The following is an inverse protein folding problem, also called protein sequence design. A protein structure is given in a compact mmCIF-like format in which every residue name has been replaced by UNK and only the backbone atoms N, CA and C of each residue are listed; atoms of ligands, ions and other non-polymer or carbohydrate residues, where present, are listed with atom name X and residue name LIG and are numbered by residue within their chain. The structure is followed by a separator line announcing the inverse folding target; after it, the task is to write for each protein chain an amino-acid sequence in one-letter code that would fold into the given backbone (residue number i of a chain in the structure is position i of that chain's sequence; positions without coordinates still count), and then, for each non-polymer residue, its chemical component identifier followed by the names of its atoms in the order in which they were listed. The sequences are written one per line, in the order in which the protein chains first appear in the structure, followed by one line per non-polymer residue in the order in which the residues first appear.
data_IF_572927357801
#
_entry.id   IF_572927357801
#
_cell.length_a   1.000
_cell.length_b   1.000
_cell.length_c   1.000
_cell.angle_alpha   90.00
_cell.angle_beta   90.00
_cell.angle_gamma   90.00
#
_symmetry.space_group_name_H-M   'P 1'
#
loop_
_entity.id
_entity.type
_entity.pdbx_description
1 polymer ?
#
# COMPACT_ATOMS: atom_id res chain seq x y z
N UNK A 1 -16.45 1.11 8.18
CA UNK A 1 -17.22 -0.28 8.52
C UNK A 1 -16.25 -0.24 9.98
N UNK A 2 -16.98 -0.62 10.85
CA UNK A 2 -16.15 -0.60 12.52
C UNK A 2 -15.72 -2.13 12.46
N UNK A 3 -14.77 -2.51 12.70
CA UNK A 3 -14.37 -3.75 13.31
C UNK A 3 -15.04 -4.48 13.98
N UNK A 4 -15.12 -5.82 14.12
CA UNK A 4 -15.40 -6.63 15.52
C UNK A 4 -14.04 -6.67 16.41
N UNK A 5 -14.74 -6.71 17.29
CA UNK A 5 -13.78 -7.32 18.52
C UNK A 5 -12.81 -8.68 18.06
N UNK A 6 -13.08 -9.27 17.55
CA UNK A 6 -12.53 -10.48 17.12
C UNK A 6 -11.39 -10.15 16.15
N UNK A 7 -12.32 -8.97 15.13
CA UNK A 7 -11.39 -8.45 14.25
C UNK A 7 -10.06 -7.96 14.88
N UNK A 8 -10.86 -7.11 15.89
CA UNK A 8 -9.83 -6.08 16.43
C UNK A 8 -8.39 -6.35 17.36
N UNK A 9 -8.98 -8.17 18.24
CA UNK A 9 -7.92 -8.51 18.55
C UNK A 9 -7.11 -9.73 17.38
N UNK A 10 -7.64 -10.09 16.73
CA UNK A 10 -6.78 -10.50 15.51
C UNK A 10 -5.47 -10.18 14.99
N UNK A 11 -6.11 -8.48 14.78
CA UNK A 11 -5.23 -7.27 14.01
C UNK A 11 -3.78 -6.99 15.30
N UNK A 12 -4.87 -6.82 16.24
CA UNK A 12 -3.41 -6.46 17.53
C UNK A 12 -2.25 -7.47 17.89
N UNK A 13 -2.97 -9.03 17.50
CA UNK A 13 -2.13 -10.38 17.93
C UNK A 13 -0.99 -10.53 16.47
N UNK A 14 -1.64 -10.40 15.61
CA UNK A 14 -1.21 -10.36 14.42
C UNK A 14 -0.82 -10.07 12.94
N UNK A 15 -1.17 -8.67 13.44
CA UNK A 15 -1.09 -7.27 12.52
C UNK A 15 -1.47 -6.88 11.37
N UNK A 16 -2.24 -7.66 11.15
CA UNK A 16 -3.37 -7.94 9.77
C UNK A 16 -4.42 -8.41 9.65
N UNK A 17 -5.64 -7.88 8.82
CA UNK A 17 -6.76 -9.14 8.59
C UNK A 17 -7.41 -8.91 7.56
N UNK A 18 -7.66 -10.12 6.98
CA UNK A 18 -7.98 -10.67 5.19
C UNK A 18 -9.62 -10.90 5.35
N UNK A 19 -9.99 -10.55 4.04
CA UNK A 19 -11.31 -9.94 4.03
C UNK A 19 -11.18 -10.38 2.45
N UNK A 20 -12.02 -12.39 1.92
CA UNK A 20 -11.87 -12.70 0.85
C UNK A 20 -13.62 -12.16 0.15
N UNK A 21 -12.65 -11.82 -0.54
CA UNK A 21 -14.38 -11.46 -1.55
C UNK A 21 -15.31 -10.32 -1.12
N UNK A 22 -13.96 -9.74 -0.60
CA UNK A 22 -15.23 -8.68 -0.29
C UNK A 22 -15.66 -7.16 -0.83
N UNK A 23 -14.62 -7.29 -2.01
CA UNK A 23 -15.80 -6.72 -3.10
C UNK A 23 -16.78 -7.60 -4.28
N UNK A 24 -17.14 -7.33 -5.05
CA UNK A 24 -18.17 -7.74 -6.07
C UNK A 24 -17.21 -8.08 -7.29
N UNK A 25 -17.65 -8.38 -8.49
CA UNK A 25 -16.69 -9.02 -9.18
C UNK A 25 -17.22 -7.68 -10.53
N UNK A 26 -18.48 -6.85 -10.09
CA UNK A 26 -18.86 -6.02 -10.66
C UNK A 26 -17.79 -4.77 -10.32
N UNK A 27 -17.97 -4.41 -9.31
CA UNK A 27 -17.17 -3.48 -8.30
C UNK A 27 -15.38 -3.57 -8.48
N UNK A 28 -14.72 -4.77 -8.14
CA UNK A 28 -13.24 -5.35 -9.04
C UNK A 28 -13.46 -4.98 -10.75
N UNK A 29 -14.16 -4.94 -11.49
CA UNK A 29 -14.37 -4.95 -13.00
C UNK A 29 -14.07 -3.39 -13.54
N UNK A 30 -14.96 -2.63 -12.44
CA UNK A 30 -14.41 -0.83 -12.56
C UNK A 30 -13.32 -0.09 -12.66
N UNK A 31 -12.94 -0.97 -11.34
CA UNK A 31 -11.10 -1.02 -11.50
C UNK A 31 -10.04 -1.68 -12.56
N UNK A 32 -10.45 -2.30 -12.76
CA UNK A 32 -9.39 -3.49 -13.73
C UNK A 32 -9.39 -2.42 -15.08
N UNK A 33 -10.42 -2.45 -15.58
CA UNK A 33 -10.57 -2.13 -16.97
C UNK A 33 -10.65 -0.40 -16.90
N UNK A 34 -9.78 0.46 -15.92
CA UNK A 34 -9.58 1.75 -15.70
C UNK A 34 -7.44 1.21 -15.39
N UNK A 35 -7.53 0.03 -15.50
CA UNK A 35 -5.50 -0.20 -15.71
C UNK A 35 -5.20 0.30 -16.41
N UNK A 36 -5.60 -0.42 -17.71
CA UNK A 36 -4.82 -0.24 -19.11
C UNK A 36 -4.35 1.55 -19.53
N UNK A 37 -5.02 2.26 -19.27
CA UNK A 37 -4.91 3.90 -19.92
C UNK A 37 -4.26 3.71 -19.10
N UNK A 38 -4.39 3.87 -17.68
CA UNK A 38 -2.98 4.50 -16.35
C UNK A 38 -1.62 3.74 -17.29
N UNK A 39 -1.57 2.40 -16.86
CA UNK A 39 -0.69 1.72 -17.38
C UNK A 39 0.13 2.99 -18.77
N UNK A 40 -0.20 2.59 -19.80
CA UNK A 40 -0.02 3.33 -20.80
C UNK A 40 0.64 4.70 -20.94
N UNK A 41 0.46 5.67 -19.51
CA UNK A 41 0.91 6.71 -19.82
C UNK A 41 2.42 6.37 -19.54
N UNK A 42 3.13 7.49 -20.20
CA UNK A 42 4.55 7.22 -19.88
C UNK A 42 4.73 8.57 -19.26
N UNK A 43 4.81 8.60 -17.49
CA UNK A 43 4.79 9.44 -16.57
C UNK A 43 5.58 9.08 -15.34
N UNK A 44 6.26 10.14 -14.94
CA UNK A 44 6.84 9.47 -13.61
C UNK A 44 6.10 9.13 -12.54
N UNK A 45 5.10 8.89 -12.42
CA UNK A 45 4.64 8.10 -11.54
C UNK A 45 3.89 6.82 -11.71
N UNK A 46 4.42 6.49 -13.60
CA UNK A 46 4.55 5.31 -13.82
C UNK A 46 6.64 4.42 -13.95
N UNK A 47 6.23 3.99 -12.62
CA UNK A 47 8.06 3.13 -12.64
C UNK A 47 7.71 1.85 -13.22
N UNK A 48 8.29 1.28 -14.11
CA UNK A 48 9.13 0.21 -15.04
C UNK A 48 9.69 -0.77 -14.58
N UNK A 49 9.07 -1.51 -14.34
CA UNK A 49 10.21 -3.12 -14.21
C UNK A 49 11.98 -2.63 -15.53
N UNK A 50 12.65 -3.01 -15.19
CA UNK A 50 14.65 -2.98 -15.16
C UNK A 50 14.10 -3.39 -16.53
N UNK A 51 14.56 -2.98 -17.81
CA UNK A 51 14.74 -3.90 -19.11
C UNK A 51 13.63 -4.42 -19.71
N UNK A 52 12.22 -3.61 -19.13
CA UNK A 52 10.21 -4.08 -19.98
C UNK A 52 10.33 -3.17 -19.79
N UNK A 53 9.08 -2.84 -20.45
CA UNK A 53 7.59 -1.89 -20.50
C UNK A 53 6.77 -2.31 -19.77
N UNK A 54 6.47 -3.41 -18.54
CA UNK A 54 5.49 -3.83 -17.72
C UNK A 54 5.96 -2.61 -16.51
N UNK A 55 4.87 -2.15 -16.34
CA UNK A 55 4.24 -1.41 -14.82
C UNK A 55 4.80 -2.13 -13.39
N UNK A 56 5.98 -1.81 -12.97
CA UNK A 56 5.83 -2.50 -11.71
C UNK A 56 4.92 -1.36 -10.94
N UNK A 57 4.83 -0.02 -10.70
CA UNK A 57 4.23 0.61 -9.65
C UNK A 57 3.40 1.31 -10.30
N UNK A 58 2.26 2.01 -10.56
CA UNK A 58 1.63 3.35 -10.62
C UNK A 58 1.46 3.54 -9.05
N UNK A 59 1.77 5.01 -9.58
CA UNK A 59 1.25 5.79 -7.97
C UNK A 59 0.60 6.98 -8.32
N UNK A 60 -0.37 7.37 -6.94
CA UNK A 60 -1.37 8.30 -7.12
C UNK A 60 -2.94 8.77 -8.45
N UNK A 61 -2.12 7.14 -8.84
CA UNK A 61 -4.00 7.16 -9.59
C UNK A 61 -5.52 7.63 -9.11
N UNK A 62 -5.49 7.48 -8.28
CA UNK A 62 -6.62 8.14 -7.31
C UNK A 62 -6.88 9.99 -7.51
N UNK A 63 -5.59 10.49 -7.83
CA UNK A 63 -5.57 11.70 -8.38
C UNK A 63 -5.92 11.87 -10.03
N UNK A 64 -5.76 10.97 -11.01
CA UNK A 64 -5.97 10.75 -12.21
C UNK A 64 -7.30 10.39 -12.93
N UNK A 65 -7.43 9.39 -12.05
CA UNK A 65 -8.53 8.27 -12.59
C UNK A 65 -9.53 8.18 -11.47
N UNK A 66 -11.11 8.72 -12.14
CA UNK A 66 -12.32 8.56 -11.16
C UNK A 66 -12.40 7.33 -10.55
N UNK A 67 -12.20 5.85 -10.66
CA UNK A 67 -12.77 4.71 -10.08
C UNK A 67 -11.63 4.74 -9.07
N UNK A 68 -10.30 4.90 -9.23
CA UNK A 68 -9.52 5.12 -8.11
C UNK A 68 -9.52 6.36 -7.62
N UNK A 69 -9.90 7.44 -7.75
CA UNK A 69 -10.65 8.34 -6.82
C UNK A 69 -11.72 7.99 -5.71
N UNK A 70 -12.67 7.56 -6.26
CA UNK A 70 -13.44 6.61 -4.96
C UNK A 70 -13.08 5.72 -4.72
N UNK A 71 -12.33 4.80 -4.91
CA UNK A 71 -11.60 3.68 -4.52
C UNK A 71 -11.42 4.42 -3.02
N UNK A 72 -10.46 5.77 -2.86
CA UNK A 72 -9.49 6.11 -2.56
C UNK A 72 -10.68 6.71 -0.84
N UNK A 73 -11.49 6.67 -1.38
CA UNK A 73 -12.63 7.42 -0.71
C UNK A 73 -13.70 5.88 -0.06
N UNK A 74 -13.78 5.25 -0.37
CA UNK A 74 -14.43 4.24 -0.03
C UNK A 74 -14.46 3.14 1.28
N UNK A 75 -15.76 3.29 2.20
CA UNK A 75 -16.16 3.43 3.55
C UNK A 75 -15.19 1.83 4.07
N UNK A 76 -15.46 0.97 2.80
CA UNK A 76 -14.71 -0.31 3.19
C UNK A 76 -13.35 -0.32 3.19
N UNK A 77 -12.43 0.63 2.59
CA UNK A 77 -11.34 0.83 2.64
C UNK A 77 -10.60 1.12 3.39
N UNK A 78 -11.04 2.74 3.80
CA UNK A 78 -11.27 3.60 4.92
C UNK A 78 -11.21 3.53 6.49
N UNK A 79 -12.56 3.13 6.31
CA UNK A 79 -13.22 3.20 7.79
C UNK A 79 -12.85 2.23 8.62
N UNK A 80 -12.08 0.98 8.43
CA UNK A 80 -11.14 0.03 9.14
C UNK A 80 -10.14 0.99 9.99
N UNK A 81 -9.58 1.60 9.27
CA UNK A 81 -8.08 2.52 9.49
C UNK A 81 -8.50 3.79 10.61
N UNK A 82 -9.50 4.24 10.18
CA UNK A 82 -10.03 5.06 11.33
C UNK A 82 -10.30 4.67 12.45
N UNK A 83 -11.50 3.72 12.36
CA UNK A 83 -12.09 2.99 14.07
C UNK A 83 -10.87 2.14 14.41
N UNK A 84 -9.50 2.01 13.87
CA UNK A 84 -8.74 1.33 14.66
C UNK A 84 -7.62 2.39 15.29
N UNK A 85 -7.47 3.81 14.29
CA UNK A 85 -6.74 5.05 15.23
C UNK A 85 -7.65 5.50 16.15
N UNK A 86 -9.17 5.41 15.90
CA UNK A 86 -9.99 6.47 16.98
C UNK A 86 -9.88 8.26 16.12
N UNK A 87 -9.09 7.87 15.05
CA UNK A 87 -8.73 9.50 14.53
C UNK A 87 -8.72 9.57 12.84
N UNK A 88 -9.57 10.36 12.07
CA UNK A 88 -9.39 10.77 11.08
C UNK A 88 -7.84 10.60 10.26
N UNK A 89 -8.17 10.18 9.06
CA UNK A 89 -6.68 9.96 7.94
C UNK A 89 -6.50 10.54 6.94
N UNK A 90 -5.93 11.19 7.04
CA UNK A 90 -5.19 10.94 4.87
C UNK A 90 -4.91 10.33 4.22
N UNK A 91 -4.44 9.98 3.08
CA UNK A 91 -4.04 9.69 1.97
C UNK A 91 -2.66 9.89 2.25
N UNK A 92 -1.36 9.03 2.81
CA UNK A 92 0.00 9.26 2.60
C UNK A 92 0.56 8.83 1.15
N UNK A 93 0.23 7.58 0.84
CA UNK A 93 0.49 7.12 -0.51
C UNK A 93 -0.41 6.21 -1.37
N UNK A 94 -1.02 6.26 -2.39
CA UNK A 94 -1.71 5.45 -3.26
C UNK A 94 -1.00 5.12 -4.56
N UNK A 95 -1.09 3.23 -4.78
CA UNK A 95 0.03 2.83 -5.11
C UNK A 95 -0.93 1.26 -6.23
N UNK A 96 -0.91 1.35 -7.58
CA UNK A 96 -1.18 -0.21 -7.96
C UNK A 96 -0.02 -0.65 -8.68
N UNK A 97 0.49 -1.87 -7.81
CA UNK A 97 1.56 -2.61 -7.79
C UNK A 97 0.77 -3.85 -9.16
N UNK A 98 1.65 -3.62 -10.09
CA UNK A 98 1.25 -4.65 -11.11
C UNK A 98 2.54 -5.70 -11.11
N UNK A 99 2.40 -6.67 -10.90
CA UNK A 99 3.19 -8.02 -10.86
C UNK A 99 3.34 -9.11 -12.23
N UNK A 100 3.49 -8.72 -13.50
CA UNK A 100 3.22 -8.75 -14.49
C UNK A 100 3.60 -10.67 -14.28
N UNK A 101 2.85 -11.13 -15.30
CA UNK A 101 3.09 -12.79 -15.50
C UNK A 101 4.60 -12.90 -16.23
N UNK A 102 5.62 -13.60 -15.87
CA UNK A 102 6.97 -13.95 -15.95
C UNK A 102 7.56 -12.99 -15.83
N UNK A 103 7.74 -11.16 -15.43
CA UNK A 103 8.14 -10.55 -15.57
C UNK A 103 8.72 -10.12 -13.80
N UNK A 104 7.57 -10.55 -13.13
CA UNK A 104 7.48 -9.67 -11.86
C UNK A 104 8.58 -9.84 -10.99
N UNK A 105 9.68 -8.97 -10.62
CA UNK A 105 10.71 -9.26 -9.44
C UNK A 105 9.87 -9.30 -7.96
N UNK A 106 10.98 -9.36 -7.43
CA UNK A 106 10.97 -9.78 -5.94
C UNK A 106 10.82 -8.56 -5.29
N UNK A 107 9.95 -8.11 -3.95
CA UNK A 107 9.99 -7.32 -2.72
C UNK A 107 10.35 -8.32 -1.80
N UNK A 108 11.47 -7.20 -1.54
CA UNK A 108 12.97 -7.82 -0.21
C UNK A 108 11.92 -7.59 1.35
N UNK A 109 11.90 -8.80 2.43
CA UNK A 109 11.33 -8.19 3.59
C UNK A 109 11.71 -6.98 4.13
N UNK A 110 10.43 -5.73 4.36
CA UNK A 110 10.41 -5.02 4.86
C UNK A 110 9.60 -4.53 6.23
N UNK A 111 9.54 -3.46 6.13
CA UNK A 111 8.55 -2.45 7.05
C UNK A 111 8.31 -1.02 6.41
N UNK A 112 7.16 -1.34 5.73
CA UNK A 112 6.64 0.24 5.15
C UNK A 112 6.74 1.42 5.74
N UNK A 113 6.80 1.54 7.33
CA UNK A 113 7.14 2.81 8.38
C UNK A 113 8.70 2.79 8.22
N UNK A 114 9.51 2.11 8.02
CA UNK A 114 11.00 2.26 7.90
C UNK A 114 11.60 2.72 6.86
N UNK A 115 10.75 2.78 6.02
CA UNK A 115 11.10 4.16 4.70
C UNK A 115 10.33 5.49 5.08
N UNK A 116 8.73 5.29 5.83
CA UNK A 116 8.16 6.82 5.74
C UNK A 116 8.92 7.34 7.03
N UNK A 117 9.62 6.61 8.39
CA UNK A 117 10.09 7.35 9.20
C UNK A 117 12.00 8.25 8.57
N UNK A 118 12.80 7.16 7.71
CA UNK A 118 13.92 7.48 7.03
C UNK A 118 13.60 8.80 6.10
N UNK A 119 12.81 8.47 5.19
CA UNK A 119 12.86 9.21 4.12
C UNK A 119 12.04 10.53 4.02
N UNK A 120 10.85 10.60 4.60
CA UNK A 120 9.77 11.30 5.06
C UNK A 120 9.70 12.02 6.80
N UNK A 121 10.11 11.45 7.41
CA UNK A 121 10.19 11.80 8.85
C UNK A 121 9.06 11.63 9.40
N UNK A 122 7.91 10.56 8.86
CA UNK A 122 6.56 10.24 10.13
C UNK A 122 7.10 9.90 11.39
N UNK A 123 6.20 10.39 12.23
CA UNK A 123 6.98 10.62 13.55
C UNK A 123 6.63 9.48 14.27
N UNK A 124 5.61 8.49 13.82
CA UNK A 124 5.43 7.45 14.80
C UNK A 124 4.63 6.38 13.97
N UNK A 125 4.72 5.21 14.27
CA UNK A 125 3.48 4.48 13.21
C UNK A 125 2.17 4.49 12.98
N UNK A 126 1.79 5.21 13.56
CA UNK A 126 -0.16 5.40 12.86
C UNK A 126 0.08 5.45 11.59
N UNK A 127 0.44 5.15 11.20
CA UNK A 127 -0.07 4.27 9.33
C UNK A 127 -0.31 2.83 9.03
N UNK A 128 -1.57 2.46 8.34
CA UNK A 128 -1.97 1.38 7.80
C UNK A 128 -1.80 1.25 6.40
N UNK A 129 -1.50 0.09 6.14
CA UNK A 129 -2.36 -0.44 3.96
C UNK A 129 -3.31 -0.44 4.44
N UNK A 130 -3.94 -0.84 3.34
CA UNK A 130 -4.95 -1.61 2.79
C UNK A 130 -5.21 -1.57 1.50
N UNK A 131 -5.18 -3.05 1.31
CA UNK A 131 -4.77 -3.24 0.04
C UNK A 131 -6.17 -4.03 -0.75
N UNK A 132 -6.38 -4.19 -1.79
CA UNK A 132 -7.55 -4.99 -2.99
C UNK A 132 -6.87 -5.69 -3.85
N UNK A 133 -7.54 -6.42 -4.40
CA UNK A 133 -6.86 -7.46 -5.03
C UNK A 133 -7.36 -7.24 -6.46
N UNK A 134 -6.99 -6.84 -7.45
CA UNK A 134 -7.55 -6.81 -9.22
C UNK A 134 -7.61 -8.30 -9.84
N UNK A 135 -6.44 -8.67 -9.19
CA UNK A 135 -6.64 -10.11 -10.06
C UNK A 135 -6.40 -11.31 -8.81
N UNK A 136 -6.99 -12.80 -9.04
CA UNK A 136 -7.00 -13.20 -8.24
C UNK A 136 -5.17 -13.71 -7.56
N UNK A 137 -5.33 -13.99 -6.22
CA UNK A 137 -3.97 -14.06 -5.61
C UNK A 137 -4.09 -15.67 -5.46
N UNK A 138 -2.81 -16.48 -5.94
CA UNK A 138 -2.53 -17.84 -5.53
C UNK A 138 -1.28 -17.57 -4.89
N UNK A 139 -0.79 -19.09 -4.85
CA UNK A 139 0.31 -19.54 -4.60
C UNK A 139 1.61 -19.22 -5.00
N UNK A 140 1.49 -19.12 -6.32
CA UNK A 140 1.78 -19.06 -7.68
C UNK A 140 2.40 -18.00 -8.46
N UNK A 141 1.80 -16.93 -8.30
CA UNK A 141 1.43 -15.19 -8.40
C UNK A 141 2.21 -14.40 -7.81
N UNK A 142 3.19 -15.30 -6.54
CA UNK A 142 4.18 -13.98 -5.95
C UNK A 142 3.38 -13.37 -5.12
N UNK A 143 2.37 -14.14 -3.96
CA UNK A 143 1.28 -13.41 -3.31
C UNK A 143 2.53 -12.54 -1.91
N UNK A 144 1.66 -11.49 -1.48
CA UNK A 144 2.26 -11.10 -0.31
C UNK A 144 2.52 -12.09 0.57
N UNK A 145 3.95 -12.36 1.46
CA UNK A 145 4.16 -13.03 2.76
C UNK A 145 4.24 -12.16 3.51
N UNK A 146 3.56 -12.06 5.45
CA UNK A 146 3.92 -11.58 6.43
C UNK A 146 4.18 -12.23 7.46
N UNK A 147 5.42 -12.14 8.24
CA UNK A 147 5.72 -12.79 9.84
C UNK A 147 4.71 -12.31 10.63
N UNK A 148 3.48 -12.56 11.36
CA UNK A 148 2.60 -12.92 12.06
C UNK A 148 2.87 -12.40 13.36
N UNK A 149 2.24 -11.08 13.58
CA UNK A 149 2.88 -10.27 15.08
C UNK A 149 4.56 -9.75 15.43
N UNK A 150 5.13 -9.82 14.08
CA UNK A 150 5.80 -8.82 14.09
C UNK A 150 5.91 -7.60 13.91
N UNK A 151 4.59 -6.57 13.98
CA UNK A 151 4.79 -5.10 14.36
C UNK A 151 4.76 -4.94 15.53
N UNK A 152 4.61 -5.58 16.53
CA UNK A 152 4.87 -5.65 17.95
C UNK A 152 5.88 -5.24 18.23
N UNK A 153 7.07 -5.76 17.14
CA UNK A 153 8.46 -4.76 17.57
C UNK A 153 8.87 -3.61 17.52
N UNK A 154 7.49 -2.82 17.08
CA UNK A 154 7.84 -1.96 16.17
C UNK A 154 8.82 -1.23 15.32
N UNK A 155 8.93 0.03 15.13
CA UNK A 155 10.25 -0.19 13.98
C UNK A 155 11.28 -0.48 14.07
N UNK A 156 12.17 -1.63 13.02
CA UNK A 156 13.31 -1.88 13.45
C UNK A 156 14.00 -1.13 12.90
N UNK A 157 15.65 -1.51 12.37
CA UNK A 157 16.65 -0.55 12.18
C UNK A 157 16.90 -1.47 10.72
N UNK A 158 16.72 -0.50 9.57
CA UNK A 158 16.34 -0.68 8.50
C UNK A 158 17.77 -0.46 7.76
N UNK A 159 18.22 -1.31 6.90
CA UNK A 159 19.90 -0.95 5.62
C UNK A 159 18.47 -0.29 4.12
N UNK A 160 19.21 0.88 3.51
CA UNK A 160 18.93 0.84 2.49
C UNK A 160 19.40 -0.03 0.89
N UNK A 161 18.94 -0.66 0.50
CA UNK A 161 19.22 -1.64 -0.33
C UNK A 161 18.82 -0.51 -1.68
N UNK A 162 20.71 -0.22 -2.12
CA UNK A 162 20.40 0.59 -3.59
C UNK A 162 20.74 -0.76 -4.61
N UNK A 163 20.69 -1.80 -4.52
CA UNK A 163 21.28 -3.09 -5.09
C UNK A 163 20.68 -4.24 -5.52
N UNK A 164 19.51 -4.63 -4.98
CA UNK A 164 19.42 -6.24 -5.09
C UNK A 164 18.08 -5.99 -6.52
N UNK A 165 17.69 -4.82 -6.26
CA UNK A 165 16.30 -4.65 -7.17
C UNK A 165 15.83 -3.53 -8.15
N UNK A 166 15.47 -2.90 -9.14
CA UNK A 166 14.72 -1.84 -10.08
C UNK A 166 14.34 -0.65 -8.69
N UNK A 167 14.17 -0.60 -7.42
CA UNK A 167 13.61 0.23 -6.92
C UNK A 167 14.42 0.31 -5.45
N UNK A 168 15.19 0.80 -4.58
CA UNK A 168 15.71 1.61 -3.65
C UNK A 168 14.54 1.18 -2.34
N UNK A 169 15.02 0.16 -1.32
CA UNK A 169 14.09 -0.30 -0.40
C UNK A 169 15.19 -0.16 1.06
N UNK A 170 13.97 0.05 1.79
CA UNK A 170 14.65 -0.15 3.37
C UNK A 170 14.52 -1.61 4.12
N UNK A 171 15.60 -2.10 3.82
CA UNK A 171 15.53 -3.87 3.72
C UNK A 171 15.49 -4.49 5.60
N UNK A 172 14.93 -5.27 5.75
CA UNK A 172 15.59 -5.58 7.31
C UNK A 172 16.46 -6.81 7.34
N UNK A 173 17.33 -7.00 8.20
CA UNK A 173 18.47 -7.78 8.64
C UNK A 173 17.93 -9.02 8.71
N UNK A 174 18.74 -10.08 7.71
CA UNK A 174 18.48 -11.52 7.87
C UNK A 174 18.29 -12.69 9.17
N UNK A 175 19.09 -11.92 10.18
CA UNK A 175 18.98 -12.50 11.21
C UNK A 175 17.89 -11.92 12.40
N UNK A 176 17.31 -10.83 12.19
CA UNK A 176 16.49 -10.25 12.67
C UNK A 176 15.31 -11.55 12.05
N UNK A 177 14.94 -11.56 10.51
CA UNK A 177 14.15 -12.28 10.10
C UNK A 177 13.90 -13.61 10.37
N UNK A 178 15.10 -14.31 10.76
CA UNK A 178 14.97 -15.71 11.31
C UNK A 178 14.01 -15.84 12.95
N UNK A 179 14.82 -14.89 13.53
CA UNK A 179 14.54 -14.60 15.02
C UNK A 179 12.60 -14.22 14.98
N UNK A 180 12.32 -13.73 14.32
CA UNK A 180 10.95 -13.29 14.24
C UNK A 180 10.17 -14.04 13.01
N UNK A 181 10.71 -15.01 12.93
CA UNK A 181 10.34 -15.96 12.31
C UNK A 181 9.77 -17.06 13.17
N UNK A 182 11.02 -17.43 13.64
CA UNK A 182 10.86 -18.55 14.75
C UNK A 182 9.83 -18.17 16.03
N UNK A 183 9.82 -17.11 16.49
CA UNK A 183 8.85 -16.48 17.08
C UNK A 183 7.48 -16.63 17.09
N UNK A 184 7.19 -16.36 15.55
CA UNK A 184 5.45 -16.47 14.92
C UNK A 184 5.74 -18.12 14.68
N UNK A 185 6.31 -18.84 14.87
CA UNK A 185 6.06 -20.61 14.92
C UNK A 185 6.67 -20.98 13.92
N UNK A 186 7.89 -20.10 13.55
CA UNK A 186 8.67 -21.03 12.40
C UNK A 186 8.27 -22.18 11.55
N UNK A 187 8.69 -22.70 11.22
CA UNK A 187 8.67 -23.56 9.74
C UNK A 187 7.01 -23.61 9.60
N UNK A 188 6.39 -23.32 10.17
CA UNK A 188 4.98 -24.30 10.41
C UNK A 188 3.66 -22.79 10.29
N UNK A 189 4.60 -21.72 10.72
CA UNK A 189 3.25 -20.80 11.45
C UNK A 189 4.15 -19.44 11.17
N UNK A 190 5.50 -19.39 10.66
CA UNK A 190 6.19 -18.23 10.96
C UNK A 190 6.10 -17.33 9.65
N UNK A 191 5.63 -17.42 8.80
CA UNK A 191 5.24 -17.15 7.36
C UNK A 191 4.03 -17.18 6.94
N UNK A 192 3.12 -16.02 6.39
CA UNK A 192 1.86 -16.69 6.23
C UNK A 192 1.40 -15.64 4.54
N UNK A 193 0.94 -16.14 3.73
CA UNK A 193 0.45 -15.73 2.69
C UNK A 193 -1.38 -15.64 2.74
N UNK A 194 -2.02 -14.75 2.81
CA UNK A 194 -3.47 -14.59 2.53
C UNK A 194 -3.52 -14.58 1.08
N UNK A 195 -4.55 -15.54 0.24
CA UNK A 195 -4.18 -15.89 -0.77
C UNK A 195 -6.02 -15.85 -1.41
N UNK A 196 -6.74 -15.17 -1.84
CA UNK A 196 -7.62 -15.59 -2.74
C UNK A 196 -8.47 -14.92 -3.71
N UNK A 197 -10.01 -14.88 -4.65
CA UNK A 197 -10.32 -14.18 -5.56
C UNK A 197 -9.86 -12.50 -5.63
N UNK A 198 -9.95 -12.27 -6.71
CA UNK A 198 -9.98 -10.45 -7.51
C UNK A 198 -10.73 -9.85 -6.12
N UNK A 199 -11.35 -8.82 -5.74
CA UNK A 199 -11.84 -8.27 -4.60
C UNK A 199 -12.14 -8.77 -3.35
N UNK A 200 -10.80 -9.45 -3.08
CA UNK A 200 -10.37 -9.61 -2.00
C UNK A 200 -9.34 -8.48 -1.21
N UNK A 201 -9.49 -7.88 0.01
CA UNK A 201 -8.86 -7.28 0.89
C UNK A 201 -7.82 -7.02 2.15
N UNK A 202 -6.76 -7.17 2.20
CA UNK A 202 -6.27 -6.96 3.00
C UNK A 202 -5.50 -5.31 4.17
N UNK A 203 -5.83 -5.48 5.33
CA UNK A 203 -5.59 -4.78 6.09
C UNK A 203 -4.29 -5.09 6.98
N UNK A 204 -3.20 -4.57 6.58
CA UNK A 204 -2.22 -4.38 7.33
C UNK A 204 -1.56 -3.75 8.32
N UNK A 205 -0.56 -3.73 9.41
CA UNK A 205 0.37 -2.41 10.04
C UNK A 205 1.37 -2.53 9.09
N UNK A 206 1.61 -0.89 9.40
CA UNK A 206 3.01 -0.19 8.46
C UNK A 206 4.61 -1.06 9.31
N UNK A 207 4.20 -1.56 10.32
CA UNK A 207 5.53 -2.40 10.55
C UNK A 207 5.32 -3.76 10.67
N UNK A 208 4.06 -4.27 10.01
CA UNK A 208 4.35 -5.62 10.09
C UNK A 208 5.47 -5.91 8.59
N UNK A 209 6.30 -7.06 9.22
CA UNK A 209 7.21 -7.49 8.27
C UNK A 209 6.82 -8.08 7.37
N UNK A 210 7.10 -7.61 5.71
CA UNK A 210 6.41 -8.16 4.49
C UNK A 210 7.73 -8.29 3.71
N UNK A 211 6.85 -9.14 2.87
CA UNK A 211 8.11 -9.53 1.14
C UNK A 211 7.04 -10.16 -0.12
N UNK A 212 7.62 -10.46 -0.87
CA UNK A 212 6.58 -11.10 -2.06
C UNK A 212 7.48 -11.39 -3.02
N UNK A 213 7.77 -13.02 -3.18
CA UNK A 213 8.46 -13.60 -4.35
C UNK A 213 8.30 -13.39 -5.62
N UNK A 214 9.24 -13.91 -6.98
CA UNK A 214 9.09 -13.26 -8.09
C UNK A 214 7.59 -13.74 -8.50
N UNK A 215 7.30 -13.66 -9.72
CA UNK A 215 6.31 -14.03 -10.49
C UNK A 215 6.44 -14.94 -11.73
N UNK A 216 6.70 -16.37 -11.63
CA UNK A 216 7.46 -17.22 -12.68
C UNK A 216 5.87 -17.39 -13.22
N UNK A 217 5.14 -17.44 -13.16
CA UNK A 217 3.66 -18.08 -13.46
C UNK A 217 2.96 -17.06 -14.70
N UNK A 218 2.05 -18.13 -15.95
CA UNK A 218 1.32 -17.28 -16.47
C UNK A 218 0.02 -16.15 -16.12
N UNK A 219 0.02 -16.16 -14.77
CA UNK A 219 -0.75 -15.15 -14.17
C UNK A 219 -0.53 -13.87 -13.37
N UNK A 220 -0.83 -12.60 -14.53
CA UNK A 220 -0.78 -11.22 -13.40
C UNK A 220 -1.23 -11.24 -12.09
N UNK A 221 -0.55 -10.35 -11.29
CA UNK A 221 -1.21 -9.92 -9.70
C UNK A 221 -1.06 -8.39 -9.63
N UNK A 222 -2.35 -7.91 -10.01
CA UNK A 222 -1.89 -6.47 -9.69
C UNK A 222 -3.04 -6.34 -8.67
N UNK A 223 -2.77 -5.60 -7.34
CA UNK A 223 -3.15 -5.11 -6.46
C UNK A 223 -3.01 -3.79 -6.03
N UNK A 224 -4.32 -2.76 -6.03
CA UNK A 224 -4.25 -1.38 -5.27
C UNK A 224 -3.77 -1.01 -3.79
N UNK A 225 -3.24 -0.54 -3.36
CA UNK A 225 -2.94 -0.12 -1.69
C UNK A 225 -2.96 1.41 -1.42
N UNK A 226 -3.53 1.49 -0.08
CA UNK A 226 -3.89 2.84 0.05
C UNK A 226 -3.31 2.44 1.21
N UNK A 227 -2.12 3.79 1.57
CA UNK A 227 -1.44 3.99 2.94
C UNK A 227 -2.34 4.81 3.56
N UNK A 228 -2.58 4.69 4.59
CA UNK A 228 -4.06 5.94 5.38
C UNK A 228 -2.51 5.96 6.41
N UNK A 229 -2.28 7.24 6.81
CA UNK A 229 -1.53 7.39 8.34
C UNK A 229 -2.90 8.85 8.94
N UNK A 230 -2.57 8.54 10.41
CA UNK A 230 -3.58 9.39 11.32
C UNK A 230 -3.00 10.67 11.12
N UNK A 231 -3.62 12.13 10.83
CA UNK A 231 -3.50 13.18 10.48
C UNK A 231 -2.60 13.82 11.32
N UNK A 232 -2.80 13.48 12.75
CA UNK A 232 -1.83 14.10 13.85
C UNK A 232 -0.74 13.37 12.87
N UNK A 233 -0.15 12.73 12.66
CA UNK A 233 1.43 11.91 12.35
C UNK A 233 1.38 12.10 10.86
N UNK A 234 1.15 13.15 9.67
CA UNK A 234 1.55 13.43 8.60
C UNK A 234 2.89 13.95 8.67
N UNK A 235 3.74 13.46 7.47
CA UNK A 235 5.17 13.24 7.36
C UNK A 235 5.79 15.01 7.85
N UNK A 236 7.33 14.75 8.25
CA UNK A 236 8.18 16.38 8.40
C UNK A 236 8.90 16.48 7.25
N UNK A 237 8.85 15.85 6.45
CA UNK A 237 10.00 16.41 5.35
C UNK A 237 9.38 15.70 3.76
N UNK A 238 9.59 16.86 2.77
CA UNK A 238 9.17 16.28 1.49
C UNK A 238 10.29 15.92 0.54
N UNK A 239 11.02 14.47 0.86
CA UNK A 239 12.12 14.42 0.49
C UNK A 239 11.72 13.28 -0.70
N UNK A 240 10.48 12.84 -0.82
CA UNK A 240 10.45 12.03 -1.89
C UNK A 240 8.70 13.11 -3.14
N UNK A 241 8.81 12.65 -4.33
CA UNK A 241 8.04 13.40 -4.96
C UNK A 241 6.55 13.04 -4.37
N UNK A 242 5.70 13.96 -4.78
CA UNK A 242 4.32 13.85 -4.22
C UNK A 242 3.57 13.31 -4.42
N UNK A 243 3.82 12.39 -5.52
CA UNK A 243 3.10 11.70 -6.18
C UNK A 243 3.88 9.64 -5.39
N UNK A 244 4.15 9.92 -4.34
CA UNK A 244 5.12 9.02 -4.22
C UNK A 244 4.74 9.22 -2.32
N UNK A 245 4.87 10.25 -1.84
CA UNK A 245 4.45 11.15 -0.64
C UNK A 245 3.84 12.12 -0.57
N UNK A 246 2.43 11.77 -0.52
CA UNK A 246 1.34 12.85 -0.53
C UNK A 246 0.93 14.20 0.13
N UNK A 247 1.12 15.43 -0.01
CA UNK A 247 1.19 16.44 0.82
C UNK A 247 0.18 17.51 1.56
N UNK A 248 -1.22 16.69 0.83
CA UNK A 248 -2.57 17.16 1.39
C UNK A 248 -2.49 16.12 2.70
N UNK A 249 -3.12 16.40 3.44
CA UNK A 249 -2.96 16.17 5.10
C UNK A 249 -4.91 16.42 5.34
N UNK A 250 -5.37 17.07 4.53
CA UNK A 250 -6.92 16.95 4.27
C UNK A 250 -7.64 15.50 4.91
N UNK A 251 -8.29 15.51 5.92
CA UNK A 251 -9.34 14.35 6.18
C UNK A 251 -9.72 13.88 5.15
N UNK A 252 -9.62 12.15 5.04
CA UNK A 252 -10.38 11.53 3.74
C UNK A 252 -11.62 11.47 3.93
N UNK A 253 -12.38 12.29 3.51
CA UNK A 253 -14.00 12.35 3.16
C UNK A 253 -14.70 10.98 2.18
N UNK A 254 -15.21 9.90 3.26
CA UNK A 254 -15.84 8.74 2.12
C UNK A 254 -17.35 9.18 1.98
N UNK A 255 -16.91 8.44 0.84
CA UNK A 255 -18.19 8.35 -0.44
C UNK A 255 -19.49 7.71 0.40
N UNK A 256 -20.20 7.19 -0.26
CA UNK A 256 -21.01 5.96 -0.40
C UNK A 256 -20.55 4.62 -0.17
N UNK A 257 -21.19 3.44 0.25
CA UNK A 257 -20.17 2.50 -0.03
C UNK A 257 -20.89 1.65 -1.39
N UNK A 258 -21.76 2.07 -2.06
CA UNK A 258 -21.74 1.78 -3.75
C UNK A 258 -21.42 3.08 -4.67
N UNK A 259 -20.27 3.32 -3.84
CA UNK A 259 -19.42 4.63 -5.32
C UNK A 259 -18.60 3.85 -6.26
N UNK A 260 -18.64 2.71 -6.28
CA UNK A 260 -17.88 2.02 -7.36
C UNK A 260 -18.68 1.94 -8.55
N UNK A 261 -20.19 1.91 -8.14
CA UNK A 261 -20.97 1.34 -9.49
C UNK A 261 -21.78 2.09 -9.88
N UNK A 262 -21.79 3.57 -8.81
CA UNK A 262 -22.94 4.77 -9.16
C UNK A 262 -21.58 5.97 -9.46
N UNK A 263 -21.99 7.18 -9.93
CA UNK A 263 -21.21 7.95 -10.41
C UNK A 263 -21.21 9.31 -9.57
N UNK A 264 -20.59 8.88 -8.50
CA UNK A 264 -20.21 10.01 -7.17
C UNK A 264 -19.16 10.66 -7.75
N UNK A 265 -19.06 12.37 -7.58
CA UNK A 265 -18.95 13.19 -8.00
C UNK A 265 -17.25 13.22 -7.12
N UNK A 266 -15.96 13.10 -7.75
CA UNK A 266 -14.74 13.00 -6.99
C UNK A 266 -13.84 13.77 -8.02
N UNK A 267 -12.70 14.98 -7.24
CA UNK A 267 -11.82 15.10 -7.67
C UNK A 267 -10.51 14.57 -8.42
N UNK A 268 -10.30 14.65 -9.31
CA UNK A 268 -9.11 13.87 -9.88
C UNK A 268 -8.36 15.21 -10.67
N UNK A 269 -7.60 15.93 -9.70
CA UNK A 269 -6.63 17.28 -9.97
C UNK A 269 -5.90 17.22 -11.24
N UNK A 270 -5.25 15.83 -10.97
CA UNK A 270 -4.31 15.55 -11.93
C UNK A 270 -4.67 14.61 -13.44
N UNK A 271 -6.11 14.67 -13.66
CA UNK A 271 -6.61 14.13 -14.72
C UNK A 271 -5.85 14.35 -16.35
N UNK A 272 -5.26 15.81 -16.11
CA UNK A 272 -4.61 16.32 -17.15
C UNK A 272 -3.01 16.51 -17.45
N UNK A 273 -2.44 15.51 -16.28
CA UNK A 273 -0.75 15.57 -16.43
C UNK A 273 -0.69 15.72 -14.53
N UNK A 274 0.79 15.45 -14.76
CA UNK A 274 1.59 15.39 -13.26
C UNK A 274 1.99 17.24 -13.27
N UNK A 275 1.26 17.76 -12.44
CA UNK A 275 1.95 18.98 -12.13
C UNK A 275 3.55 19.03 -11.91
N UNK A 276 3.65 20.66 -12.10
CA UNK A 276 5.49 20.53 -11.84
C UNK A 276 5.74 20.43 -10.54
N UNK A 277 4.94 21.02 -9.56
CA UNK A 277 5.30 21.16 -7.95
C UNK A 277 4.97 19.82 -7.51
N UNK A 278 4.83 18.61 -7.85
CA UNK A 278 4.54 17.32 -7.79
C UNK A 278 5.70 16.31 -7.66
N UNK A 279 7.08 16.92 -8.59
CA UNK A 279 8.42 17.02 -8.41
C UNK A 279 9.45 17.46 -7.75
N UNK A 280 8.65 18.39 -6.96
CA UNK A 280 9.51 19.47 -6.39
C UNK A 280 10.07 18.60 -4.37
N UNK A 281 11.21 18.21 -4.30
CA UNK A 281 11.71 17.65 -3.36
C UNK A 281 12.97 18.38 -2.60
N UNK A 282 12.70 18.15 -0.69
CA UNK A 282 13.50 19.09 -0.05
C UNK A 282 13.54 18.12 0.83
N UNK A 283 15.27 18.49 1.50
CA UNK A 283 15.06 17.45 2.54
C UNK A 283 15.04 18.79 4.22
N UNK A 284 14.40 19.99 3.91
CA UNK A 284 14.07 20.71 4.82
C UNK A 284 13.29 19.88 5.68
N UNK A 285 13.22 19.85 7.01
CA UNK A 285 11.80 19.85 8.49
C UNK A 285 10.77 20.64 8.05
N UNK A 286 10.03 20.14 7.79
CA UNK A 286 8.42 21.32 8.07
C UNK A 286 8.74 21.37 9.77
N UNK A 287 8.58 23.19 9.78
CA UNK A 287 8.17 23.38 10.83
C UNK A 287 7.03 22.85 11.30
N UNK A 288 6.69 22.95 13.11
CA UNK A 288 5.40 21.88 13.41
C UNK A 288 4.34 22.85 13.55
N UNK A 289 4.38 24.45 13.41
CA UNK A 289 3.74 25.38 12.87
C UNK A 289 3.06 25.37 11.64
N UNK A 290 3.18 24.60 10.82
CA UNK A 290 3.02 24.57 9.19
C UNK A 290 2.47 23.67 8.44
N UNK A 291 2.25 23.20 9.99
CA UNK A 291 1.71 21.26 9.74
C UNK A 291 -0.03 21.53 9.95
#
# INVERSE_FOLDING_TARGET
MKLTPEQRAQFERDGYLFFPGHFSAEETKVLTDAVPDLYSRREAFNVREKGSDAVRTNFAAHLISEPFARLARHPRMVGPVTDLFEEEVYMHQFKINGKMAFEGDVWQWHQDYGTWLNDDLMPTERAMNVAIFLDEVTEHNGPLMFIPGSHRKGVVDAKHDLTTTSYPLWTVDNDLIRQLVDRAGGKHGGIVSPKGPAGSMILFHSCLVHASGSNLSPFNRVAVYLSLCAVSNHIRRHKRPEYIAHRDFTPVEMLPDDCLLKPYPVDVPWKNGLPESALLTSLDVLDTAEA
#
